data_IF_771365131731
#
_entry.id   IF_771365131731
#
_cell.length_a   1.000
_cell.length_b   1.000
_cell.length_c   1.000
_cell.angle_alpha   90.00
_cell.angle_beta   90.00
_cell.angle_gamma   90.00
#
_symmetry.space_group_name_H-M   'P 1'
#
loop_
_entity.id
_entity.type
_entity.pdbx_description
1 polymer ?
#
# COMPACT_ATOMS: atom_id res chain seq x y z
N UNK A 1 -13.58 -31.84 -6.49
CA UNK A 1 -13.25 -30.87 -7.79
C UNK A 1 -12.34 -30.04 -6.81
N UNK A 2 -11.90 -29.14 -7.50
CA UNK A 2 -10.60 -27.93 -7.25
C UNK A 2 -10.91 -27.21 -6.13
N UNK A 3 -12.22 -26.79 -5.85
CA UNK A 3 -12.26 -26.23 -4.70
C UNK A 3 -12.56 -27.05 -3.28
N UNK A 4 -13.02 -28.28 -3.51
CA UNK A 4 -13.31 -29.00 -2.47
C UNK A 4 -11.17 -29.40 -2.07
N UNK A 5 -10.76 -29.31 -2.79
CA UNK A 5 -9.10 -29.46 -2.63
C UNK A 5 -8.69 -28.55 -2.04
N UNK A 6 -8.71 -27.31 -2.88
CA UNK A 6 -8.03 -26.14 -2.28
C UNK A 6 -8.70 -25.96 -0.71
N UNK A 7 -10.07 -25.96 -0.73
CA UNK A 7 -10.04 -25.46 1.05
C UNK A 7 -9.83 -26.42 1.93
N UNK A 8 -9.23 -27.48 2.26
CA UNK A 8 -8.64 -28.05 3.52
C UNK A 8 -6.82 -27.81 3.69
N UNK A 9 -6.31 -27.15 1.95
CA UNK A 9 -5.20 -26.75 1.73
C UNK A 9 -5.05 -25.14 2.81
N UNK A 10 -5.93 -24.29 2.32
CA UNK A 10 -6.13 -23.34 2.67
C UNK A 10 -6.33 -22.87 4.36
N UNK A 11 -7.02 -23.52 4.84
CA UNK A 11 -7.43 -23.73 6.43
C UNK A 11 -5.93 -24.34 6.92
N UNK A 12 -5.62 -25.32 6.11
CA UNK A 12 -4.07 -25.74 7.11
C UNK A 12 -3.36 -24.76 6.87
N UNK A 13 -3.04 -23.15 6.25
CA UNK A 13 -2.29 -22.25 6.09
C UNK A 13 -2.45 -21.08 6.69
N UNK A 14 -3.54 -20.88 6.60
CA UNK A 14 -4.64 -19.61 7.20
C UNK A 14 -5.62 -19.82 8.20
N UNK A 15 -5.28 -19.31 9.46
CA UNK A 15 -6.37 -19.04 10.40
C UNK A 15 -7.67 -18.53 9.80
N UNK A 16 -7.83 -17.64 9.24
CA UNK A 16 -9.10 -16.92 8.38
C UNK A 16 -8.70 -16.77 6.92
N UNK A 17 -9.77 -15.92 6.86
CA UNK A 17 -9.72 -15.12 5.17
C UNK A 17 -9.02 -13.71 5.40
N UNK A 18 -9.10 -13.21 6.72
CA UNK A 18 -7.87 -11.93 6.84
C UNK A 18 -6.81 -12.42 6.58
N UNK A 19 -6.01 -13.16 7.30
CA UNK A 19 -5.14 -13.81 7.08
C UNK A 19 -4.30 -14.44 5.52
N UNK A 20 -5.40 -14.59 4.76
CA UNK A 20 -5.30 -15.11 3.21
C UNK A 20 -4.96 -13.73 2.92
N UNK A 21 -6.28 -12.80 3.02
CA UNK A 21 -6.26 -11.12 2.60
C UNK A 21 -4.69 -10.47 2.50
N UNK A 22 -4.49 -10.58 3.61
CA UNK A 22 -2.72 -10.11 4.12
C UNK A 22 -1.54 -11.07 3.41
N UNK A 23 -1.81 -12.24 2.71
CA UNK A 23 -0.74 -12.84 2.65
C UNK A 23 -0.82 -12.67 0.79
N UNK A 24 -1.79 -12.59 0.12
CA UNK A 24 -2.16 -11.83 -1.09
C UNK A 24 -1.67 -10.44 -1.43
N UNK A 25 -2.21 -9.58 -0.61
CA UNK A 25 -1.41 -8.27 -0.50
C UNK A 25 0.18 -8.04 -0.87
N UNK A 26 0.85 -8.68 0.51
CA UNK A 26 2.18 -8.71 0.64
C UNK A 26 2.76 -9.57 -0.37
N UNK A 27 2.25 -10.61 -1.24
CA UNK A 27 3.00 -11.61 -2.36
C UNK A 27 2.61 -10.83 -3.74
N UNK A 28 1.69 -10.23 -3.76
CA UNK A 28 1.06 -9.68 -5.30
C UNK A 28 1.63 -8.01 -4.95
N UNK A 29 1.71 -7.40 -3.94
CA UNK A 29 1.72 -5.52 -3.88
C UNK A 29 2.98 -5.79 -3.34
N UNK A 30 3.29 -5.83 -2.23
CA UNK A 30 3.88 -5.24 -1.23
C UNK A 30 5.70 -5.86 -1.74
N UNK A 31 6.01 -7.38 -2.10
CA UNK A 31 6.80 -7.65 -2.14
C UNK A 31 7.67 -7.55 -3.55
N UNK A 32 6.63 -7.50 -4.65
CA UNK A 32 7.43 -7.27 -6.09
C UNK A 32 7.74 -5.49 -5.78
N UNK A 33 6.83 -4.34 -5.18
CA UNK A 33 7.89 -3.03 -5.14
C UNK A 33 8.45 -3.16 -3.79
N UNK A 34 9.14 -3.96 -3.06
CA UNK A 34 10.24 -3.19 -2.14
C UNK A 34 11.61 -3.13 -2.61
N UNK A 35 12.25 -4.47 -3.83
CA UNK A 35 13.22 -3.35 -4.34
C UNK A 35 13.61 -2.11 -4.98
N UNK A 36 12.35 -1.79 -5.66
CA UNK A 36 12.47 -0.88 -6.45
C UNK A 36 12.08 0.00 -4.87
N UNK A 37 11.41 0.29 -3.71
CA UNK A 37 11.79 1.55 -3.58
C UNK A 37 12.48 1.41 -2.41
N UNK A 38 13.68 0.02 -2.26
CA UNK A 38 14.84 -0.04 -1.60
C UNK A 38 15.88 1.11 -2.52
N UNK A 39 15.96 0.80 -4.01
CA UNK A 39 17.10 1.61 -4.80
C UNK A 39 16.27 3.18 -5.50
N UNK A 40 15.30 3.37 -4.26
CA UNK A 40 14.64 4.72 -4.65
C UNK A 40 13.64 4.63 -6.13
N UNK A 41 13.40 4.19 -6.28
CA UNK A 41 12.16 4.23 -7.50
C UNK A 41 11.10 3.81 -7.13
N UNK A 42 10.67 4.97 -6.68
CA UNK A 42 9.62 4.94 -5.71
C UNK A 42 8.32 5.31 -7.31
N UNK A 43 9.04 5.75 -8.25
CA UNK A 43 7.97 6.20 -9.35
C UNK A 43 7.48 5.01 -9.61
N UNK A 44 8.69 3.64 -9.96
CA UNK A 44 8.22 2.43 -10.84
C UNK A 44 7.50 1.81 -9.75
N UNK A 45 7.66 1.89 -8.62
CA UNK A 45 7.27 1.07 -7.50
C UNK A 45 5.72 1.41 -7.77
N UNK A 46 5.37 2.81 -7.45
CA UNK A 46 3.65 3.04 -7.59
C UNK A 46 2.89 2.76 -8.86
N UNK A 47 3.64 2.56 -9.82
CA UNK A 47 3.02 2.22 -11.30
C UNK A 47 2.76 0.92 -11.29
N UNK A 48 3.83 0.15 -10.33
CA UNK A 48 3.72 -1.47 -10.49
C UNK A 48 2.70 -1.83 -9.68
N UNK A 49 2.40 -1.14 -8.42
CA UNK A 49 1.39 -1.58 -7.37
C UNK A 49 -0.28 -1.27 -8.56
N UNK A 50 0.20 0.43 -8.63
CA UNK A 50 -1.57 0.20 -9.17
C UNK A 50 -1.82 -0.49 -10.51
N UNK A 51 -0.89 -0.65 -11.03
CA UNK A 51 -1.30 -1.69 -11.91
C UNK A 51 -1.43 -3.19 -11.40
N UNK A 52 -0.92 -3.53 -10.57
CA UNK A 52 -1.26 -5.19 -10.10
C UNK A 52 -2.48 -4.70 -9.44
N UNK A 53 -3.18 -4.05 -9.18
CA UNK A 53 -4.04 -3.60 -8.59
C UNK A 53 -5.49 -4.08 -9.81
N UNK A 54 -5.08 -2.77 -10.53
CA UNK A 54 -6.10 -2.96 -11.60
C UNK A 54 -6.22 -4.11 -12.33
N UNK A 55 -5.49 -5.40 -12.06
CA UNK A 55 -5.17 -6.48 -12.97
C UNK A 55 -6.25 -7.32 -12.11
N UNK A 56 -6.52 -7.34 -10.75
CA UNK A 56 -7.35 -8.06 -10.20
C UNK A 56 -8.41 -6.97 -9.83
N UNK A 57 -8.91 -6.37 -10.72
CA UNK A 57 -9.99 -5.37 -10.13
C UNK A 57 -11.11 -5.80 -9.88
N UNK A 58 -11.76 -7.18 -9.83
CA UNK A 58 -12.68 -7.46 -9.38
C UNK A 58 -12.59 -7.95 -7.65
N UNK A 59 -11.40 -8.49 -7.43
CA UNK A 59 -11.28 -8.56 -6.27
C UNK A 59 -11.21 -7.36 -5.48
N UNK A 60 -10.11 -6.77 -5.36
CA UNK A 60 -9.92 -5.63 -5.23
C UNK A 60 -11.30 -4.42 -4.97
N UNK A 61 -11.55 -4.67 -5.60
CA UNK A 61 -13.29 -3.70 -5.56
C UNK A 61 -13.99 -4.33 -4.65
N UNK A 62 -14.27 -6.10 -4.44
CA UNK A 62 -15.33 -6.79 -3.30
C UNK A 62 -13.84 -6.74 -1.84
N UNK A 63 -12.92 -6.55 -1.93
CA UNK A 63 -11.97 -6.63 -1.00
C UNK A 63 -12.40 -5.59 -0.02
N UNK A 64 -12.42 -4.08 -0.70
CA UNK A 64 -12.70 -2.77 -0.43
C UNK A 64 -14.13 -2.83 0.37
N UNK A 65 -15.16 -3.44 0.39
CA UNK A 65 -16.28 -3.63 1.10
C UNK A 65 -16.22 -4.46 2.76
N UNK A 66 -14.99 -4.91 2.69
CA UNK A 66 -15.13 -5.48 4.06
C UNK A 66 -14.54 -4.77 5.02
N UNK A 67 -15.47 -4.41 6.30
CA UNK A 67 -15.62 -3.18 7.11
C UNK A 67 -15.22 -3.93 8.75
N UNK A 68 -14.69 -3.17 9.56
CA UNK A 68 -14.57 -3.42 10.94
C UNK A 68 -13.23 -3.75 11.00
N UNK A 69 -13.01 -4.45 12.09
CA UNK A 69 -11.05 -4.20 12.23
C UNK A 69 -9.80 -5.03 11.77
N UNK A 70 -10.66 -5.70 11.04
CA UNK A 70 -9.57 -6.82 9.89
C UNK A 70 -10.07 -5.84 8.55
N UNK A 71 -10.26 -4.63 8.46
CA UNK A 71 -11.09 -4.44 7.01
C UNK A 71 -10.29 -4.50 5.80
N UNK A 72 -10.17 -4.62 4.94
CA UNK A 72 -9.16 -4.52 3.50
C UNK A 72 -8.48 -3.11 3.93
N UNK A 73 -8.99 -1.83 3.96
CA UNK A 73 -8.20 -0.50 4.44
C UNK A 73 -7.21 -1.00 5.65
N UNK A 74 -7.43 -1.77 6.62
CA UNK A 74 -6.41 -1.81 7.89
C UNK A 74 -5.55 -2.40 7.29
N UNK A 75 -5.83 -3.73 6.81
CA UNK A 75 -4.39 -4.66 6.25
C UNK A 75 -3.69 -4.22 5.37
N UNK A 76 -4.30 -3.09 4.63
CA UNK A 76 -3.36 -2.32 3.23
C UNK A 76 -2.67 -1.65 4.38
N UNK A 77 -2.99 -0.66 5.10
CA UNK A 77 -2.41 0.33 5.77
C UNK A 77 -1.15 -0.49 6.70
N UNK A 78 -1.48 -1.50 6.87
CA UNK A 78 -0.47 -2.69 7.93
C UNK A 78 0.22 -2.93 7.02
N UNK A 79 0.60 -3.63 6.08
CA UNK A 79 1.33 -3.85 4.85
C UNK A 79 1.92 -2.75 4.53
N UNK A 80 1.30 -2.11 4.21
CA UNK A 80 2.39 -0.95 3.50
C UNK A 80 3.46 0.23 4.69
N UNK A 81 3.04 0.11 5.61
CA UNK A 81 3.34 0.56 6.74
C UNK A 81 4.54 -0.16 7.12
N UNK A 82 4.43 -1.59 7.17
CA UNK A 82 5.71 -2.55 7.10
C UNK A 82 6.87 -2.21 5.96
N UNK A 83 6.33 -2.15 4.96
CA UNK A 83 7.59 -1.81 3.97
C UNK A 83 8.46 -0.39 3.84
N UNK A 84 7.33 0.47 4.21
CA UNK A 84 7.89 1.92 4.15
C UNK A 84 8.92 1.89 5.59
N UNK A 85 8.70 1.35 6.62
CA UNK A 85 9.18 1.56 7.88
C UNK A 85 10.79 0.38 7.80
N UNK A 86 10.79 -0.50 6.84
CA UNK A 86 11.79 -1.09 6.41
C UNK A 86 12.67 -0.04 5.58
N UNK A 87 12.26 0.60 4.56
CA UNK A 87 13.09 1.74 3.96
C UNK A 87 13.53 3.03 4.98
N UNK A 88 12.81 3.17 5.66
CA UNK A 88 13.41 4.03 6.35
C UNK A 88 14.31 3.84 7.40
N UNK A 89 13.80 2.60 7.79
CA UNK A 89 15.02 2.25 8.85
C UNK A 89 16.80 1.89 8.24
N UNK A 90 16.60 1.27 6.99
CA UNK A 90 18.06 1.20 6.44
C UNK A 90 18.58 2.31 6.01
N UNK A 91 17.35 3.94 5.43
CA UNK A 91 17.93 4.93 5.18
C UNK A 91 18.91 5.97 6.30
N UNK A 92 18.16 5.75 7.72
CA UNK A 92 18.73 6.17 8.13
C UNK A 92 19.18 5.75 9.86
N UNK A 93 19.62 4.47 9.42
CA UNK A 93 20.72 3.97 10.24
C UNK A 93 22.60 4.84 10.44
N UNK A 94 22.53 5.21 11.71
CA UNK A 94 23.29 6.20 11.70
C UNK A 94 23.14 7.64 12.27
N UNK A 95 22.24 7.79 11.72
CA UNK A 95 21.87 9.25 11.67
C UNK A 95 20.88 9.88 13.00
N UNK A 96 21.56 11.38 13.07
CA UNK A 96 20.54 11.97 13.79
C UNK A 96 18.88 12.16 13.34
N UNK A 97 17.81 11.97 14.68
CA UNK A 97 16.41 12.56 14.25
C UNK A 97 17.05 13.86 14.35
N UNK A 98 15.89 14.22 13.43
CA UNK A 98 15.11 15.50 13.51
C UNK A 98 14.95 16.44 14.32
N UNK A 99 13.97 15.31 14.74
CA UNK A 99 13.24 15.56 16.10
C UNK A 99 12.42 14.20 16.92
N UNK A 100 12.82 14.82 18.49
CA UNK A 100 12.79 12.76 19.04
C UNK A 100 10.92 12.67 18.82
N UNK A 101 10.27 13.18 18.17
CA UNK A 101 8.75 12.77 18.08
C UNK A 101 8.69 12.44 16.91
N UNK A 102 9.82 12.59 15.81
CA UNK A 102 9.69 11.99 14.39
C UNK A 102 10.32 11.03 14.31
N UNK A 103 10.20 9.50 14.84
CA UNK A 103 10.63 8.60 14.76
C UNK A 103 10.67 7.87 13.51
N UNK A 104 11.14 6.71 12.96
CA UNK A 104 11.10 5.94 11.61
C UNK A 104 9.58 5.77 11.72
N UNK A 105 8.68 5.06 13.03
CA UNK A 105 7.31 4.67 13.07
C UNK A 105 6.52 5.67 13.27
N UNK A 106 6.70 6.65 13.25
CA UNK A 106 5.77 7.91 13.29
C UNK A 106 6.01 8.29 11.69
N UNK A 107 6.61 8.51 10.84
CA UNK A 107 6.85 8.64 9.41
C UNK A 107 6.39 7.81 8.80
N UNK A 108 6.75 6.67 8.94
CA UNK A 108 6.44 5.16 7.99
C UNK A 108 4.59 5.64 8.44
N UNK A 109 3.81 5.60 9.45
CA UNK A 109 2.57 5.76 9.83
C UNK A 109 1.87 6.67 9.30
N UNK A 110 2.54 8.01 9.13
CA UNK A 110 2.46 9.22 8.31
C UNK A 110 2.12 8.89 6.68
N UNK A 111 3.45 8.39 5.91
CA UNK A 111 3.20 7.89 4.95
C UNK A 111 2.34 6.85 4.10
N UNK A 112 2.20 6.15 5.33
CA UNK A 112 1.37 4.83 5.25
C UNK A 112 -0.12 5.43 4.84
N UNK A 113 -0.71 5.96 5.71
CA UNK A 113 -1.95 6.52 5.77
C UNK A 113 -2.27 7.17 4.34
N UNK A 114 -1.24 8.14 4.07
CA UNK A 114 -1.41 9.19 2.60
C UNK A 114 -1.77 8.32 1.64
N UNK A 115 -0.90 6.83 1.49
CA UNK A 115 -0.69 6.30 0.47
C UNK A 115 -2.33 5.10 0.55
N UNK A 116 -2.41 4.83 1.28
CA UNK A 116 -3.28 4.21 1.75
C UNK A 116 -5.23 4.34 1.30
N UNK A 117 -4.70 6.08 1.95
CA UNK A 117 -6.09 7.09 1.24
C UNK A 117 -6.17 6.82 -0.27
N UNK A 118 -5.21 7.13 -1.02
CA UNK A 118 -4.98 7.47 -2.59
C UNK A 118 -5.14 5.90 -2.93
N UNK A 119 -4.79 4.64 -2.28
CA UNK A 119 -4.97 3.36 -3.24
C UNK A 119 -6.55 3.22 -2.77
N UNK A 120 -7.33 3.11 -1.96
CA UNK A 120 -8.78 2.85 -1.62
C UNK A 120 -9.61 3.59 -2.40
N UNK A 121 -9.29 5.31 -2.30
CA UNK A 121 -10.42 6.70 -2.87
C UNK A 121 -10.31 5.58 -4.75
N UNK A 122 -8.94 5.12 -5.36
CA UNK A 122 -9.19 5.36 -6.17
C UNK A 122 -10.02 4.09 -6.91
N UNK A 123 -9.55 2.92 -5.60
CA UNK A 123 -10.48 1.25 -6.00
C UNK A 123 -11.99 1.67 -5.90
N UNK A 124 -11.90 2.79 -4.86
CA UNK A 124 -13.57 2.93 -4.53
C UNK A 124 -14.40 3.68 -5.79
N UNK A 125 -13.67 4.58 -6.74
CA UNK A 125 -13.76 5.63 -7.66
C UNK A 125 -13.87 4.64 -8.99
N UNK A 126 -13.99 3.26 -9.32
CA UNK A 126 -13.65 2.09 -9.82
C UNK A 126 -12.79 2.83 -11.05
N UNK A 127 -11.44 2.59 -9.99
CA UNK A 127 -10.40 2.81 -10.90
C UNK A 127 -10.22 3.70 -12.40
N UNK A 128 -10.80 4.86 -12.27
CA UNK A 128 -10.89 5.32 -13.05
C UNK A 128 -10.23 6.26 -13.66
N UNK A 129 -8.93 6.63 -13.21
CA UNK A 129 -7.97 7.08 -13.92
C UNK A 129 -6.93 5.77 -14.34
N UNK A 130 -6.01 5.73 -15.07
CA UNK A 130 -5.15 4.65 -15.22
C UNK A 130 -3.99 4.44 -14.11
N UNK A 131 -3.29 3.70 -13.82
CA UNK A 131 -2.56 3.42 -13.19
C UNK A 131 -1.31 4.71 -12.96
N UNK A 132 -0.89 5.01 -13.97
CA UNK A 132 0.32 5.72 -13.94
C UNK A 132 -0.31 6.94 -13.91
N UNK A 133 -1.63 7.74 -14.02
CA UNK A 133 -1.92 9.10 -14.18
C UNK A 133 -2.08 8.76 -12.44
N UNK A 134 -2.70 8.16 -11.14
CA UNK A 134 -3.01 7.97 -10.42
C UNK A 134 -1.45 7.73 -9.29
N UNK A 135 -0.40 7.28 -9.94
CA UNK A 135 0.69 7.07 -9.54
C UNK A 135 1.45 8.83 -9.87
N UNK A 136 1.53 9.32 -10.45
CA UNK A 136 1.95 10.49 -11.09
C UNK A 136 1.03 11.67 -9.81
N UNK A 137 -0.36 11.71 -9.75
CA UNK A 137 -1.42 12.52 -8.86
C UNK A 137 -0.64 11.97 -7.43
N UNK A 138 0.10 11.06 -6.87
CA UNK A 138 0.19 10.87 -5.69
C UNK A 138 1.30 11.21 -5.56
N UNK A 139 2.39 11.28 -6.27
CA UNK A 139 3.79 11.49 -6.35
C UNK A 139 3.92 13.01 -6.31
N UNK A 140 2.94 13.67 -7.28
CA UNK A 140 2.84 15.69 -7.12
C UNK A 140 2.55 15.99 -5.90
N UNK A 141 1.27 15.25 -4.97
CA UNK A 141 0.68 15.72 -3.65
C UNK A 141 1.97 15.88 -2.57
N UNK A 142 2.29 14.34 -2.60
CA UNK A 142 3.53 14.19 -1.49
C UNK A 142 4.92 15.01 -1.60
N UNK A 143 4.91 15.63 -2.92
CA UNK A 143 6.61 16.44 -2.28
C UNK A 143 6.16 17.92 -2.60
N UNK A 144 4.71 17.88 -2.52
CA UNK A 144 4.56 19.93 -2.50
C UNK A 144 3.82 20.11 -1.08
N UNK A 145 4.20 21.29 -0.54
CA UNK A 145 3.38 21.53 0.39
C UNK A 145 1.77 22.23 -0.01
N UNK A 146 0.76 21.89 0.97
CA UNK A 146 -0.60 22.47 0.64
C UNK A 146 -0.42 24.10 0.02
N UNK A 147 0.23 24.72 -0.09
CA UNK A 147 0.45 26.48 -0.15
C UNK A 147 0.71 26.49 -1.25
N UNK A 148 1.80 25.31 -1.72
CA UNK A 148 2.24 25.19 -3.20
C UNK A 148 1.37 24.64 -4.53
N UNK A 149 0.43 23.69 -3.71
CA UNK A 149 -0.22 23.23 -4.66
C UNK A 149 -1.31 24.20 -4.90
N UNK A 150 -1.90 24.86 -4.12
CA UNK A 150 -3.04 26.21 -3.95
C UNK A 150 -2.77 27.04 -5.37
N UNK A 151 -1.45 27.29 -5.20
CA UNK A 151 -0.93 28.48 -5.50
C UNK A 151 -0.79 27.99 -7.70
N UNK A 152 -0.94 26.95 -7.79
CA UNK A 152 -0.83 26.06 -9.10
C UNK A 152 -2.35 25.59 -9.30
N UNK A 153 -3.09 26.01 -8.72
CA UNK A 153 -4.90 25.69 -9.26
C UNK A 153 -5.06 27.02 -9.79
#
# INVERSE_FOLDING_TARGET
DKAGVIRPTFYNHFQDKYELLEWIIMSQIIEPIGPLLQNGMVHEALVLMFTSIEKERDFYSKACKLEGQNSFESIVKSCIKQIILGVIENKVTGKKPIHAWLTPDHLAEYYSQSMCFVAISWIKSNMVIPPKEVADIYQYVIKRSLDEILSEM
#
